data_IF_463832480691
#
_entry.id   IF_463832480691
#
_cell.length_a   1.000
_cell.length_b   1.000
_cell.length_c   1.000
_cell.angle_alpha   90.00
_cell.angle_beta   90.00
_cell.angle_gamma   90.00
#
_symmetry.space_group_name_H-M   'P 1'
#
loop_
_entity.id
_entity.type
_entity.pdbx_description
1 polymer ?
#
# COMPACT_ATOMS: atom_id res chain seq x y z
N UNK A 1 -17.09 -24.84 50.96
CA UNK A 1 -16.80 -25.59 50.03
C UNK A 1 -17.41 -24.58 48.79
N UNK A 2 -16.23 -24.89 48.03
CA UNK A 2 -17.13 -23.45 46.89
C UNK A 2 -17.74 -24.01 45.90
N UNK A 3 -18.98 -23.71 45.00
CA UNK A 3 -20.01 -24.31 44.62
C UNK A 3 -19.50 -24.26 43.13
N UNK A 4 -19.50 -24.71 41.80
CA UNK A 4 -19.13 -25.15 40.64
C UNK A 4 -19.65 -23.76 39.92
N UNK A 5 -21.02 -23.00 40.63
CA UNK A 5 -21.47 -21.46 39.80
C UNK A 5 -20.35 -20.82 40.42
N UNK A 6 -19.84 -20.36 41.64
CA UNK A 6 -19.27 -19.06 41.99
C UNK A 6 -17.81 -19.70 41.48
N UNK A 7 -17.44 -21.20 41.39
CA UNK A 7 -16.10 -21.12 40.40
C UNK A 7 -15.78 -20.27 38.70
N UNK A 8 -17.03 -20.85 38.37
CA UNK A 8 -17.35 -20.19 37.17
C UNK A 8 -17.43 -19.23 36.45
N UNK A 9 -18.30 -18.48 37.70
CA UNK A 9 -18.11 -16.65 37.57
C UNK A 9 -16.80 -16.41 38.12
N UNK A 10 -16.26 -17.08 38.96
CA UNK A 10 -14.79 -15.97 39.33
C UNK A 10 -13.66 -16.37 37.64
N UNK A 11 -13.91 -17.62 37.06
CA UNK A 11 -13.38 -17.55 36.01
C UNK A 11 -13.89 -16.67 34.80
N UNK A 12 -15.16 -16.45 34.43
CA UNK A 12 -15.91 -15.48 33.38
C UNK A 12 -15.52 -14.23 33.48
N UNK A 13 -15.17 -14.11 34.83
CA UNK A 13 -14.72 -12.55 35.28
C UNK A 13 -13.44 -12.28 35.10
N UNK A 14 -12.50 -13.19 35.47
CA UNK A 14 -11.17 -13.09 34.84
C UNK A 14 -11.14 -13.13 33.10
N UNK A 15 -11.78 -14.14 32.36
CA UNK A 15 -11.87 -13.62 31.02
C UNK A 15 -12.16 -12.57 30.58
N UNK A 16 -13.41 -11.85 31.37
CA UNK A 16 -13.60 -10.84 30.62
C UNK A 16 -12.71 -9.74 30.45
N UNK A 17 -11.57 -9.93 31.40
CA UNK A 17 -10.27 -8.97 31.36
C UNK A 17 -9.47 -8.93 30.51
N UNK A 18 -9.59 -10.60 29.59
CA UNK A 18 -8.65 -10.53 28.67
C UNK A 18 -8.75 -9.99 27.44
N UNK A 19 -8.08 -9.51 26.58
CA UNK A 19 -8.09 -8.79 25.29
C UNK A 19 -7.90 -9.86 24.43
N UNK A 20 -8.65 -9.97 23.41
CA UNK A 20 -8.20 -10.92 22.18
C UNK A 20 -7.82 -9.85 20.82
N UNK A 21 -8.86 -9.16 20.97
CA UNK A 21 -8.78 -8.26 19.42
C UNK A 21 -10.00 -6.99 19.68
N UNK A 22 -9.04 -5.86 19.32
CA UNK A 22 -9.89 -4.87 19.26
C UNK A 22 -10.05 -3.90 17.94
N UNK A 23 -11.66 -3.62 17.53
CA UNK A 23 -11.72 -2.62 16.45
C UNK A 23 -11.53 -1.00 16.98
N UNK A 24 -10.31 -0.19 16.41
CA UNK A 24 -10.53 1.13 17.23
C UNK A 24 -10.67 1.77 15.43
N UNK A 25 -10.77 3.60 15.95
CA UNK A 25 -10.32 4.34 14.89
C UNK A 25 -8.87 5.13 15.23
N UNK A 26 -8.26 5.51 14.08
CA UNK A 26 -7.16 6.14 14.18
C UNK A 26 -7.80 7.88 14.77
N UNK A 27 -7.09 8.57 15.98
CA UNK A 27 -7.01 10.09 16.06
C UNK A 27 -5.98 10.78 15.55
N UNK A 28 -4.98 9.78 15.63
CA UNK A 28 -3.68 10.21 15.31
C UNK A 28 -2.71 9.95 14.61
N UNK A 29 -1.91 10.26 13.76
CA UNK A 29 -0.90 9.05 13.04
C UNK A 29 0.55 9.95 13.13
N UNK A 30 1.66 9.15 13.35
CA UNK A 30 2.78 10.07 13.47
C UNK A 30 3.61 8.76 12.76
N UNK A 31 3.67 9.44 11.59
CA UNK A 31 4.66 8.43 10.22
C UNK A 31 6.16 8.27 10.63
N UNK A 32 6.50 9.35 11.53
CA UNK A 32 8.24 9.60 11.78
C UNK A 32 8.45 8.73 12.83
N UNK A 33 7.78 8.45 13.73
CA UNK A 33 7.65 7.70 15.33
C UNK A 33 6.94 6.13 15.21
N UNK A 34 6.23 6.03 13.61
CA UNK A 34 4.92 4.89 13.63
C UNK A 34 4.30 4.45 14.53
N UNK A 35 3.39 5.41 15.32
CA UNK A 35 2.80 5.33 16.40
C UNK A 35 1.73 6.09 16.03
N UNK A 36 0.58 5.80 16.94
CA UNK A 36 -0.82 5.94 16.51
C UNK A 36 -1.54 6.63 17.94
N UNK A 37 -2.56 6.94 18.25
CA UNK A 37 -3.65 7.54 19.27
C UNK A 37 -4.26 6.85 18.63
N UNK A 38 -5.31 5.93 18.95
CA UNK A 38 -6.53 5.20 18.74
C UNK A 38 -7.69 4.86 19.74
N UNK A 39 -8.80 5.37 19.07
CA UNK A 39 -10.19 5.22 20.15
C UNK A 39 -10.43 3.86 19.71
N UNK A 40 -11.03 3.22 21.14
CA UNK A 40 -11.79 1.71 20.63
C UNK A 40 -12.91 2.40 20.11
N UNK A 41 -13.14 1.10 19.90
CA UNK A 41 -14.88 1.00 19.31
C UNK A 41 -15.82 0.36 20.76
N UNK A 42 -15.15 -0.41 21.03
CA UNK A 42 -15.94 -1.28 22.37
C UNK A 42 -16.14 -0.41 23.24
N UNK A 43 -17.21 -0.91 23.73
CA UNK A 43 -18.29 -0.37 24.83
C UNK A 43 -17.96 -1.73 26.24
N UNK A 44 -17.78 -1.63 27.45
CA UNK A 44 -17.46 -2.46 28.08
C UNK A 44 -18.72 -2.50 29.53
N UNK A 45 -19.22 -3.49 29.90
CA UNK A 45 -20.34 -3.30 30.82
C UNK A 45 -19.50 -3.21 32.16
N UNK A 46 -20.86 -2.05 32.99
CA UNK A 46 -20.36 -1.77 34.08
C UNK A 46 -21.35 -1.95 35.00
N UNK A 47 -21.04 -1.32 36.09
CA UNK A 47 -22.68 -1.51 37.07
C UNK A 47 -23.38 -0.51 37.08
N UNK A 48 -23.26 0.78 36.37
CA UNK A 48 -24.03 1.79 35.52
C UNK A 48 -24.35 1.49 34.26
N UNK A 49 -24.28 0.92 33.65
CA UNK A 49 -24.47 0.27 32.23
C UNK A 49 -22.77 0.03 31.25
N UNK A 50 -22.81 0.91 30.20
CA UNK A 50 -21.79 0.53 28.73
C UNK A 50 -21.04 1.64 29.36
N UNK A 51 -19.46 1.25 29.26
CA UNK A 51 -18.36 2.59 29.18
C UNK A 51 -17.48 2.58 28.07
N UNK A 52 -17.00 3.40 27.63
CA UNK A 52 -16.72 3.50 26.33
C UNK A 52 -14.99 3.24 27.17
N UNK A 53 -14.33 2.86 25.97
CA UNK A 53 -12.85 2.52 26.33
C UNK A 53 -12.36 4.37 26.14
N UNK A 54 -11.00 4.43 26.91
CA UNK A 54 -10.38 5.25 26.57
C UNK A 54 -9.67 5.44 25.06
N UNK A 55 -9.18 6.66 24.97
CA UNK A 55 -7.78 6.99 23.65
C UNK A 55 -6.58 5.75 24.20
N UNK A 56 -6.07 5.29 23.44
CA UNK A 56 -4.89 4.62 23.98
C UNK A 56 -3.57 5.42 22.93
N UNK A 57 -2.95 5.76 23.24
CA UNK A 57 -1.71 6.42 22.96
C UNK A 57 0.07 5.72 22.82
N UNK A 58 -0.16 6.29 21.61
CA UNK A 58 1.88 5.75 21.49
C UNK A 58 1.71 4.67 20.89
N UNK A 59 0.76 4.00 20.81
CA UNK A 59 0.47 2.86 20.32
C UNK A 59 1.07 2.22 19.16
N UNK A 60 2.31 1.48 19.13
CA UNK A 60 3.27 1.01 17.77
C UNK A 60 2.23 0.69 16.74
N UNK A 61 2.45 0.77 15.58
CA UNK A 61 1.93 0.50 14.56
C UNK A 61 3.02 -0.38 13.71
N UNK A 62 2.17 -1.64 13.11
CA UNK A 62 2.96 -3.15 12.77
C UNK A 62 3.48 -1.88 11.14
N UNK A 63 4.52 -2.67 10.58
CA UNK A 63 4.77 -2.16 9.11
C UNK A 63 5.52 -3.53 8.82
N UNK A 64 4.77 -4.03 7.71
CA UNK A 64 5.36 -5.54 7.26
C UNK A 64 6.87 -4.62 6.51
N UNK A 65 8.04 -5.47 7.18
CA UNK A 65 9.52 -5.78 6.93
C UNK A 65 9.92 -7.33 6.44
N UNK A 66 10.61 -6.82 5.25
CA UNK A 66 11.45 -7.92 4.99
C UNK A 66 12.86 -7.73 4.51
N UNK A 67 13.49 -8.25 4.78
CA UNK A 67 15.15 -7.77 4.61
C UNK A 67 14.94 -6.44 4.36
N UNK A 68 15.62 -5.98 3.61
CA UNK A 68 15.52 -4.28 3.26
C UNK A 68 14.68 -3.48 2.62
N UNK A 69 13.49 -3.88 2.62
CA UNK A 69 11.65 -3.38 2.11
C UNK A 69 10.71 -3.36 3.38
N UNK A 70 9.97 -2.39 3.19
CA UNK A 70 8.81 -1.74 4.14
C UNK A 70 7.66 -1.23 3.16
N UNK A 71 6.18 -1.85 3.78
CA UNK A 71 5.20 -1.81 3.27
C UNK A 71 4.40 -1.01 4.28
N UNK A 72 4.57 0.89 4.64
CA UNK A 72 4.63 1.30 5.53
C UNK A 72 2.73 2.02 5.45
N UNK A 73 2.68 2.04 6.20
CA UNK A 73 0.64 2.65 5.93
C UNK A 73 0.61 3.96 6.16
N UNK A 74 0.03 4.60 5.38
CA UNK A 74 -0.49 6.34 5.46
C UNK A 74 -1.67 6.27 6.14
N UNK A 75 -1.83 6.05 7.62
CA UNK A 75 -2.86 6.14 8.55
C UNK A 75 -3.34 7.60 8.41
N UNK A 76 -5.00 7.89 8.31
CA UNK A 76 -5.43 9.03 8.47
C UNK A 76 -6.93 8.90 9.49
N UNK A 77 -7.11 10.10 10.11
CA UNK A 77 -7.66 10.22 11.10
C UNK A 77 -9.24 9.45 10.73
N UNK A 78 -9.79 9.03 11.72
CA UNK A 78 -11.03 7.94 11.26
C UNK A 78 -10.51 7.14 10.43
N UNK A 79 -10.04 6.67 10.13
CA UNK A 79 -9.42 5.06 9.48
C UNK A 79 -9.41 3.90 10.84
N UNK A 80 -10.45 2.92 10.34
CA UNK A 80 -10.43 1.86 10.97
C UNK A 80 -9.68 1.05 11.10
N UNK A 81 -8.94 0.56 12.20
CA UNK A 81 -7.93 -0.19 12.46
C UNK A 81 -8.38 -1.66 13.71
N UNK A 82 -7.41 -2.81 13.44
CA UNK A 82 -7.50 -3.43 14.32
C UNK A 82 -6.60 -3.80 15.25
N UNK A 83 -6.50 -3.68 16.66
CA UNK A 83 -5.67 -3.66 17.55
C UNK A 83 -5.22 -5.03 18.35
N UNK A 84 -3.99 -5.52 18.16
CA UNK A 84 -3.43 -6.01 18.88
C UNK A 84 -3.12 -6.39 20.17
N UNK A 85 -3.95 -6.53 21.65
CA UNK A 85 -3.12 -6.77 22.60
C UNK A 85 -2.09 -7.97 22.77
N UNK A 86 -1.21 -7.38 23.60
CA UNK A 86 -0.28 -8.53 24.05
C UNK A 86 -0.32 -8.86 25.60
N UNK A 87 -0.45 -9.86 25.68
CA UNK A 87 -0.50 -10.23 27.13
C UNK A 87 0.31 -9.67 28.25
N UNK A 88 2.26 -9.30 27.37
CA UNK A 88 3.21 -8.65 28.58
C UNK A 88 3.18 -7.22 27.55
N UNK A 89 3.79 -6.43 28.16
CA UNK A 89 4.80 -5.58 27.81
C UNK A 89 5.41 -5.48 26.80
N UNK A 90 5.28 -4.45 25.61
CA UNK A 90 5.92 -4.55 24.22
C UNK A 90 6.82 -3.74 23.95
N UNK A 91 6.93 -2.38 25.18
CA UNK A 91 7.29 -1.20 24.83
C UNK A 91 9.09 -1.82 24.23
N UNK A 92 9.62 -2.48 24.84
CA UNK A 92 11.09 -3.06 24.58
C UNK A 92 11.15 -4.00 23.77
N UNK A 93 10.22 -5.00 23.70
CA UNK A 93 10.49 -6.42 22.90
C UNK A 93 9.54 -5.67 21.37
N UNK A 94 9.40 -4.50 20.79
CA UNK A 94 9.65 -3.92 19.50
C UNK A 94 10.58 -3.20 19.35
N UNK A 95 11.34 -2.69 20.20
CA UNK A 95 12.87 -2.45 19.89
C UNK A 95 14.14 -3.25 20.11
N UNK A 96 13.89 -4.48 19.90
CA UNK A 96 14.50 -5.41 20.21
C UNK A 96 15.83 -5.44 21.10
N UNK A 97 14.91 -4.71 22.51
CA UNK A 97 15.64 -4.03 23.62
C UNK A 97 15.20 -5.37 24.88
N UNK A 98 16.19 -6.68 24.52
CA UNK A 98 15.52 -7.95 25.15
C UNK A 98 16.43 -7.58 26.16
N UNK A 99 17.46 -7.07 26.93
CA UNK A 99 18.36 -7.03 27.94
C UNK A 99 17.74 -5.86 29.22
N UNK A 100 16.21 -5.52 28.77
CA UNK A 100 15.81 -4.73 29.99
C UNK A 100 14.66 -5.42 30.47
N UNK A 101 13.94 -5.80 29.77
CA UNK A 101 12.43 -6.56 30.22
C UNK A 101 13.16 -8.25 31.07
N UNK A 102 14.14 -9.07 31.19
CA UNK A 102 14.29 -9.87 32.20
C UNK A 102 15.84 -9.99 32.44
N UNK A 103 16.42 -9.13 33.63
CA UNK A 103 17.25 -9.35 34.29
C UNK A 103 17.54 -10.71 35.37
N UNK A 104 16.06 -11.16 35.59
CA UNK A 104 16.17 -12.26 36.61
C UNK A 104 14.74 -12.74 36.34
N UNK A 105 14.64 -14.22 36.84
CA UNK A 105 13.15 -14.57 36.59
C UNK A 105 12.24 -14.49 37.34
N UNK A 106 12.45 -13.67 38.55
CA UNK A 106 11.71 -13.07 39.79
C UNK A 106 11.30 -11.53 39.43
N UNK A 107 11.29 -11.20 38.16
CA UNK A 107 11.21 -9.50 37.85
C UNK A 107 10.26 -10.23 36.43
N UNK A 108 9.82 -11.37 36.11
CA UNK A 108 8.66 -11.16 34.78
C UNK A 108 7.62 -10.87 35.17
N UNK A 109 7.10 -9.68 34.97
CA UNK A 109 5.50 -8.85 35.32
C UNK A 109 4.88 -10.38 34.26
N UNK A 110 3.85 -10.59 35.30
CA UNK A 110 2.59 -11.28 35.12
C UNK A 110 2.06 -10.86 34.00
N UNK A 111 1.35 -11.66 33.38
CA UNK A 111 0.29 -11.27 31.93
C UNK A 111 -0.95 -10.82 32.43
N UNK A 112 -0.62 -9.13 31.57
CA UNK A 112 -1.47 -8.02 32.41
C UNK A 112 -2.48 -7.54 31.44
N UNK A 113 -2.67 -8.55 30.12
CA UNK A 113 -3.47 -7.84 29.30
C UNK A 113 -4.05 -6.68 29.24
N UNK A 114 -3.13 -6.04 29.55
CA UNK A 114 -3.73 -4.61 30.00
C UNK A 114 -3.34 -3.63 28.18
N UNK A 115 -4.58 -2.85 27.83
CA UNK A 115 -4.54 -2.17 26.76
C UNK A 115 -3.62 -1.06 26.19
N UNK A 116 -2.38 -0.73 27.04
CA UNK A 116 -1.56 -0.04 27.01
C UNK A 116 -0.31 -1.19 26.02
N UNK A 117 -0.85 -2.42 26.39
CA UNK A 117 0.05 -3.92 25.23
C UNK A 117 -0.09 -3.73 24.14
N UNK A 118 -1.12 -2.59 23.45
CA UNK A 118 -1.82 -2.99 22.05
C UNK A 118 -0.62 -2.50 20.72
N UNK A 119 -0.68 -3.09 19.87
CA UNK A 119 -0.17 -2.56 18.71
C UNK A 119 -1.28 -2.60 17.49
N UNK A 120 -0.84 -2.01 16.64
CA UNK A 120 -1.62 -1.26 15.40
C UNK A 120 -1.48 -2.15 14.42
N UNK A 121 -2.14 -3.50 13.89
CA UNK A 121 -1.75 -4.18 13.13
C UNK A 121 -1.83 -4.19 11.51
N UNK A 122 -3.34 -3.33 11.48
CA UNK A 122 -3.85 -3.07 10.11
C UNK A 122 -4.84 -2.64 9.66
N UNK A 123 -5.33 -1.67 8.50
CA UNK A 123 -6.12 -0.73 8.40
C UNK A 123 -7.45 -2.18 7.80
N UNK A 124 -8.91 -1.28 8.29
CA UNK A 124 -9.93 -2.46 8.10
C UNK A 124 -10.54 -1.18 7.36
N UNK A 125 -11.24 -2.02 5.65
CA UNK A 125 -11.84 -1.09 5.22
C UNK A 125 -13.48 -1.25 5.96
N UNK A 126 -13.70 0.12 5.88
CA UNK A 126 -15.92 0.68 6.89
C UNK A 126 -16.48 -0.26 5.72
N UNK A 127 -17.30 -1.20 6.56
CA UNK A 127 -18.52 -1.86 5.85
C UNK A 127 -19.34 -0.97 5.73
N UNK A 128 -20.42 -1.33 4.80
CA UNK A 128 -20.18 -1.78 3.72
C UNK A 128 -18.93 -1.57 2.76
N UNK A 129 -17.98 -2.44 2.50
CA UNK A 129 -17.33 -1.83 1.72
C UNK A 129 -16.94 -2.55 -0.24
N UNK A 130 -17.20 -1.62 -1.00
CA UNK A 130 -16.80 -2.38 -2.27
C UNK A 130 -15.48 -2.02 -2.75
N UNK A 131 -14.07 -3.13 -3.27
CA UNK A 131 -13.41 -2.67 -4.00
C UNK A 131 -14.00 -2.07 -5.42
N UNK A 132 -13.28 -1.10 -5.64
CA UNK A 132 -13.87 -0.08 -6.77
C UNK A 132 -13.75 -1.31 -7.80
N UNK A 133 -14.42 -1.31 -8.72
CA UNK A 133 -14.24 -1.72 -10.06
C UNK A 133 -13.55 -2.12 -11.28
N UNK A 134 -12.68 -0.88 -10.98
CA UNK A 134 -11.23 -0.85 -11.86
C UNK A 134 -9.97 -1.30 -11.45
N UNK A 135 -9.80 -1.77 -10.16
CA UNK A 135 -9.15 -2.86 -9.52
C UNK A 135 -9.59 -4.54 -9.26
N UNK A 136 -10.52 -4.78 -9.13
CA UNK A 136 -11.56 -5.94 -9.25
C UNK A 136 -10.71 -6.96 -10.00
N UNK A 137 -9.70 -6.99 -10.52
CA UNK A 137 -8.71 -7.99 -11.59
C UNK A 137 -8.01 -9.11 -10.53
N UNK A 138 -7.70 -10.07 -11.23
CA UNK A 138 -6.93 -11.48 -10.92
C UNK A 138 -5.76 -11.09 -10.70
N UNK A 139 -5.01 -11.11 -9.48
CA UNK A 139 -3.16 -11.09 -8.88
C UNK A 139 -3.71 -10.30 -7.90
N UNK A 140 -2.03 -9.70 -7.60
CA UNK A 140 -2.04 -9.14 -6.66
C UNK A 140 -2.08 -7.58 -6.88
N UNK A 141 -2.98 -6.57 -6.40
CA UNK A 141 -3.07 -5.53 -6.49
C UNK A 141 -2.46 -4.75 -5.56
N UNK A 142 -1.84 -3.33 -5.72
CA UNK A 142 -2.02 -2.37 -4.68
C UNK A 142 -2.16 -1.19 -5.56
N UNK A 143 -3.33 -0.66 -4.60
CA UNK A 143 -3.92 0.52 -5.15
C UNK A 143 -4.66 1.94 -4.40
N UNK A 144 -4.77 2.77 -4.39
CA UNK A 144 -5.15 4.11 -3.99
C UNK A 144 -7.00 3.50 -3.45
N UNK A 145 -7.46 4.02 -2.78
CA UNK A 145 -8.85 3.53 -1.98
C UNK A 145 -9.91 3.82 -3.21
N UNK A 146 -9.75 5.32 -3.95
CA UNK A 146 -10.55 5.12 -5.26
C UNK A 146 -10.32 4.27 -6.60
N UNK A 147 -8.95 3.73 -6.70
CA UNK A 147 -8.75 2.74 -7.59
C UNK A 147 -8.33 3.64 -8.91
N UNK A 148 -7.91 4.94 -8.78
CA UNK A 148 -7.71 5.74 -9.67
C UNK A 148 -5.62 5.28 -9.95
N UNK A 149 -4.96 4.87 -9.45
CA UNK A 149 -3.84 4.07 -9.22
C UNK A 149 -3.48 3.07 -8.63
N UNK A 150 -2.69 2.43 -9.49
CA UNK A 150 -2.52 1.09 -8.68
C UNK A 150 -1.45 0.26 -9.99
N UNK A 151 -0.97 -0.62 -9.00
CA UNK A 151 0.34 -2.21 -9.45
C UNK A 151 -0.63 -3.05 -9.57
N UNK A 152 -0.76 -3.59 -11.06
CA UNK A 152 -1.65 -5.06 -10.91
C UNK A 152 0.12 -6.43 -11.28
N UNK A 153 0.32 -7.07 -10.78
CA UNK A 153 1.15 -8.01 -10.99
C UNK A 153 0.64 -9.79 -10.67
N UNK A 154 0.27 -10.01 -12.08
CA UNK A 154 -0.62 -11.15 -12.39
C UNK A 154 0.45 -12.43 -12.96
N UNK A 155 -0.21 -13.57 -13.25
CA UNK A 155 0.98 -14.43 -13.76
C UNK A 155 1.14 -13.73 -15.06
N UNK A 156 0.44 -13.72 -15.90
CA UNK A 156 0.87 -12.87 -17.56
C UNK A 156 1.19 -11.41 -17.61
N UNK A 157 0.82 -10.55 -16.91
CA UNK A 157 1.30 -8.91 -17.24
C UNK A 157 1.41 -8.45 -15.56
N UNK A 158 2.33 -7.59 -16.02
CA UNK A 158 2.77 -6.31 -14.73
C UNK A 158 2.12 -4.97 -15.14
N UNK A 159 1.18 -4.57 -14.77
CA UNK A 159 0.04 -3.20 -15.14
C UNK A 159 0.56 -2.20 -14.20
N UNK A 160 1.04 -1.17 -14.53
CA UNK A 160 0.74 0.12 -13.54
C UNK A 160 -0.47 1.11 -13.92
N UNK A 161 -0.87 1.85 -13.39
CA UNK A 161 -1.46 2.95 -13.55
C UNK A 161 -1.99 3.73 -12.90
N UNK A 162 -1.54 5.24 -12.77
CA UNK A 162 -1.83 6.39 -12.35
C UNK A 162 -3.12 7.38 -12.43
N UNK A 163 -3.61 7.75 -12.07
CA UNK A 163 -4.42 8.69 -12.04
C UNK A 163 -5.68 8.53 -13.18
N UNK A 164 -6.60 9.68 -13.49
CA UNK A 164 -7.35 9.03 -14.28
C UNK A 164 -7.40 9.62 -15.81
N UNK A 165 -6.45 9.74 -16.22
CA UNK A 165 -5.73 10.05 -17.39
C UNK A 165 -5.44 8.53 -17.96
N UNK A 166 -6.16 8.42 -19.40
CA UNK A 166 -5.85 7.44 -20.36
C UNK A 166 -4.46 7.84 -20.82
N UNK A 167 -3.37 7.83 -20.21
CA UNK A 167 -1.68 7.73 -20.68
C UNK A 167 -1.20 6.76 -20.74
N UNK A 168 -1.13 5.93 -21.74
CA UNK A 168 0.03 5.04 -22.06
C UNK A 168 0.96 4.82 -21.57
N UNK A 169 1.46 4.64 -20.11
CA UNK A 169 2.80 4.00 -19.69
C UNK A 169 2.81 2.61 -19.45
N UNK A 170 2.43 1.85 -20.45
CA UNK A 170 2.67 0.06 -20.47
C UNK A 170 3.53 0.53 -21.91
N UNK A 171 4.96 0.34 -21.95
CA UNK A 171 5.71 -0.07 -22.66
C UNK A 171 6.00 1.29 -24.48
N UNK A 172 7.22 1.83 -24.36
CA UNK A 172 7.60 2.82 -25.73
C UNK A 172 6.97 1.61 -26.65
N UNK A 173 6.52 -0.12 -26.65
CA UNK A 173 6.73 -0.75 -27.81
C UNK A 173 5.49 -1.24 -28.70
N UNK A 174 4.38 -0.48 -28.76
CA UNK A 174 3.34 -0.45 -29.67
C UNK A 174 3.75 1.03 -30.02
N UNK A 175 4.09 2.28 -29.76
CA UNK A 175 4.54 3.31 -30.00
C UNK A 175 5.95 3.25 -31.12
N UNK A 176 6.80 2.50 -30.49
CA UNK A 176 8.03 2.02 -30.93
C UNK A 176 7.67 1.59 -32.37
N UNK A 177 7.02 0.37 -32.30
CA UNK A 177 6.55 -0.87 -33.62
C UNK A 177 5.93 -0.12 -34.37
N UNK A 178 4.78 1.28 -33.98
CA UNK A 178 4.19 1.61 -35.07
C UNK A 178 5.60 2.68 -35.57
N UNK A 179 6.19 3.66 -35.01
CA UNK A 179 6.83 4.65 -35.60
C UNK A 179 8.06 3.38 -36.54
N UNK A 180 8.66 2.05 -36.06
CA UNK A 180 9.31 1.54 -36.90
C UNK A 180 8.87 1.09 -38.17
N UNK A 181 7.76 0.42 -37.66
CA UNK A 181 6.63 -0.15 -39.67
C UNK A 181 6.55 1.15 -39.91
N UNK A 182 6.56 2.96 -39.61
CA UNK A 182 6.90 3.79 -40.63
C UNK A 182 7.39 3.70 -40.84
N UNK A 183 8.87 3.69 -40.32
CA UNK A 183 9.89 4.03 -41.04
C UNK A 183 10.39 2.85 -41.90
N UNK A 184 9.47 1.43 -41.75
CA UNK A 184 9.90 0.14 -42.49
C UNK A 184 9.29 0.34 -44.05
N UNK A 185 7.69 1.08 -43.94
CA UNK A 185 7.23 1.51 -44.96
C UNK A 185 7.54 2.36 -45.52
N UNK A 186 8.27 3.58 -44.85
CA UNK A 186 8.95 4.46 -45.79
C UNK A 186 10.29 4.68 -46.65
N UNK A 187 11.04 3.17 -46.12
CA UNK A 187 12.39 2.51 -47.06
C UNK A 187 11.68 2.13 -47.66
N UNK A 188 10.78 1.08 -47.63
CA UNK A 188 10.34 0.42 -49.01
C UNK A 188 9.75 1.42 -50.33
N UNK A 189 8.99 2.26 -49.76
CA UNK A 189 8.97 3.60 -50.94
C UNK A 189 10.05 4.11 -51.25
N UNK A 190 11.14 4.19 -50.72
CA UNK A 190 12.41 4.93 -51.33
C UNK A 190 12.28 4.87 -52.93
N UNK A 191 11.95 6.33 -53.58
CA UNK A 191 12.94 6.41 -54.97
C UNK A 191 13.51 7.83 -55.28
N UNK A 192 14.71 7.54 -55.87
CA UNK A 192 14.58 9.27 -55.98
C UNK A 192 14.30 9.32 -57.56
N UNK A 193 13.96 10.38 -57.93
CA UNK A 193 13.84 10.57 -59.55
C UNK A 193 14.85 11.01 -60.14
N UNK A 194 15.60 10.68 -60.80
CA UNK A 194 16.49 10.89 -62.09
C UNK A 194 16.72 11.86 -63.02
N UNK A 195 16.63 13.34 -63.29
CA UNK A 195 16.68 13.86 -64.57
C UNK A 195 17.78 13.54 -65.27
N UNK A 196 17.71 13.89 -66.61
CA UNK A 196 18.65 13.32 -67.92
C UNK A 196 19.70 12.41 -67.29
N UNK A 197 20.75 11.48 -68.35
CA UNK A 197 21.82 11.20 -68.11
C UNK A 197 22.73 12.41 -67.95
N UNK A 198 23.97 12.15 -67.00
CA UNK A 198 24.65 12.87 -66.42
C UNK A 198 24.64 14.18 -65.82
N UNK A 199 22.74 14.29 -64.98
CA UNK A 199 21.96 15.26 -64.28
C UNK A 199 22.25 15.09 -62.96
N UNK A 200 22.58 15.80 -61.62
CA UNK A 200 22.42 15.25 -60.50
C UNK A 200 20.62 14.78 -59.91
N UNK A 201 20.87 13.88 -59.34
CA UNK A 201 19.97 13.60 -58.68
C UNK A 201 18.98 13.97 -57.99
N UNK A 202 17.41 13.88 -57.88
CA UNK A 202 16.57 15.16 -56.92
C UNK A 202 16.41 14.60 -55.74
N UNK A 203 15.50 15.17 -54.87
CA UNK A 203 15.47 14.93 -53.58
C UNK A 203 14.62 13.50 -53.59
N UNK A 204 14.64 12.92 -52.32
CA UNK A 204 13.64 11.17 -52.59
C UNK A 204 12.31 11.97 -51.87
N UNK A 205 11.33 10.75 -52.73
CA UNK A 205 10.54 11.38 -52.55
C UNK A 205 9.41 11.23 -51.59
N UNK A 206 9.73 10.30 -50.64
CA UNK A 206 9.64 10.54 -49.08
C UNK A 206 10.38 11.39 -47.59
N UNK A 207 11.33 11.90 -48.37
CA UNK A 207 11.58 13.05 -47.29
C UNK A 207 11.24 13.45 -46.56
N UNK A 208 9.68 14.19 -46.64
CA UNK A 208 8.67 14.94 -45.95
C UNK A 208 8.00 14.01 -44.68
N UNK A 209 7.84 12.16 -45.10
CA UNK A 209 7.70 11.32 -44.38
C UNK A 209 8.80 11.09 -43.08
N UNK A 210 10.50 10.91 -43.40
CA UNK A 210 11.16 11.23 -42.43
C UNK A 210 11.33 11.89 -41.93
N UNK A 211 11.41 13.52 -42.14
CA UNK A 211 10.86 14.84 -41.47
C UNK A 211 9.77 14.11 -40.38
N UNK A 212 8.68 13.71 -40.65
CA UNK A 212 7.99 13.58 -40.14
C UNK A 212 7.87 12.56 -38.94
N UNK A 213 8.52 11.58 -39.07
CA UNK A 213 9.10 10.64 -38.31
C UNK A 213 9.92 11.28 -37.09
N UNK A 214 10.96 12.01 -37.71
CA UNK A 214 11.83 12.07 -37.11
C UNK A 214 11.51 13.37 -36.30
N UNK A 215 10.36 14.12 -36.74
CA UNK A 215 9.79 14.99 -35.04
C UNK A 215 8.89 13.98 -34.29
N UNK A 216 8.19 12.90 -34.56
CA UNK A 216 7.74 12.32 -34.11
C UNK A 216 9.07 11.40 -32.88
N UNK A 217 9.78 11.11 -33.31
CA UNK A 217 11.08 10.68 -32.56
C UNK A 217 11.78 11.25 -31.15
N UNK A 218 11.52 12.81 -32.14
CA UNK A 218 12.25 13.52 -31.45
C UNK A 218 11.53 14.74 -29.62
N UNK A 219 9.97 14.41 -30.22
CA UNK A 219 9.19 14.28 -28.90
C UNK A 219 9.21 12.98 -27.80
N UNK A 220 9.38 11.90 -28.59
CA UNK A 220 9.60 10.59 -27.61
C UNK A 220 10.84 10.82 -26.64
N UNK A 221 11.96 11.36 -27.44
CA UNK A 221 13.37 11.72 -26.84
C UNK A 221 12.67 12.74 -25.56
N UNK A 222 12.33 14.20 -25.78
CA UNK A 222 12.05 15.02 -25.16
C UNK A 222 11.32 14.42 -23.74
N UNK A 223 10.35 13.82 -24.02
CA UNK A 223 9.60 13.21 -23.17
C UNK A 223 10.34 12.30 -21.78
N UNK A 224 11.13 11.52 -22.35
CA UNK A 224 12.23 10.75 -21.15
C UNK A 224 12.98 11.55 -20.59
N UNK A 225 13.43 12.86 -21.13
CA UNK A 225 14.77 13.89 -20.22
C UNK A 225 13.50 14.16 -19.16
N UNK A 226 12.50 14.72 -19.20
CA UNK A 226 11.71 15.23 -18.07
C UNK A 226 11.01 14.72 -16.72
N UNK A 227 11.70 12.98 -16.69
CA UNK A 227 11.52 11.81 -15.70
C UNK A 227 12.48 11.71 -14.89
N UNK A 228 13.47 12.57 -14.94
CA UNK A 228 14.28 12.54 -13.85
C UNK A 228 14.63 13.95 -13.01
#
# INVERSE_FOLDING_TARGET
MITPEVLQDKINQELSKVWTGLYGKIDSYDKASLTAKVKPLLKVPTEDGFQELPILVKLPVNVFHSGGVLIVPDYKRNDLVYLAPSPHPIKDSIRSQFGKTQNSLDQTEAPSFSLENCSVIGGVPNHPFQLPPTVQKDGLVICDTLGNSYILISSSLIEFKSGLANTEKAVLGETLEGILTEILDALSALTVPCTAPGTNSLTPVNASVFASIKAKLNTILSQKVKNN
#
